data_IF_397683658553
#
_entry.id   IF_397683658553
#
_cell.length_a   1.000
_cell.length_b   1.000
_cell.length_c   1.000
_cell.angle_alpha   90.00
_cell.angle_beta   90.00
_cell.angle_gamma   90.00
#
_symmetry.space_group_name_H-M   'P 1'
#
loop_
_entity.id
_entity.type
_entity.pdbx_description
1 polymer ?
#
# COMPACT_ATOMS: atom_id res chain seq x y z
N UNK A 1 -29.81 -16.00 9.29
CA UNK A 1 -29.57 -14.76 8.58
C UNK A 1 -27.71 -14.83 8.23
N UNK A 2 -27.60 -15.29 7.41
CA UNK A 2 -25.52 -15.22 6.76
C UNK A 2 -25.26 -14.05 7.03
N UNK A 3 -24.71 -14.10 7.93
CA UNK A 3 -23.52 -12.51 7.63
C UNK A 3 -22.98 -12.35 6.38
N UNK A 4 -22.87 -11.01 6.04
CA UNK A 4 -22.43 -11.37 4.81
C UNK A 4 -21.06 -10.90 4.90
N UNK A 5 -20.23 -12.08 4.13
CA UNK A 5 -18.79 -12.42 3.80
C UNK A 5 -17.69 -11.18 3.77
N UNK A 6 -18.54 -10.12 3.57
CA UNK A 6 -17.98 -8.56 3.52
C UNK A 6 -15.93 -8.62 3.64
N UNK A 7 -15.34 -9.10 4.58
CA UNK A 7 -13.93 -9.27 5.08
C UNK A 7 -13.27 -9.98 3.53
N UNK A 8 -13.96 -11.20 3.11
CA UNK A 8 -13.02 -12.25 3.00
C UNK A 8 -12.83 -11.34 1.16
N UNK A 9 -14.19 -11.36 0.94
CA UNK A 9 -14.17 -11.12 -0.70
C UNK A 9 -13.82 -9.68 -0.56
N UNK A 10 -13.83 -8.49 0.35
CA UNK A 10 -12.54 -7.04 -0.21
C UNK A 10 -11.21 -7.32 -0.12
N UNK A 11 -11.06 -8.33 0.50
CA UNK A 11 -9.47 -8.48 0.94
C UNK A 11 -8.96 -8.94 -0.37
N UNK A 12 -9.62 -10.01 -0.69
CA UNK A 12 -9.29 -10.89 -2.30
C UNK A 12 -9.88 -10.02 -3.60
N UNK A 13 -10.57 -8.84 -3.34
CA UNK A 13 -10.83 -7.94 -3.89
C UNK A 13 -9.04 -6.86 -4.38
N UNK A 14 -9.08 -6.06 -3.22
CA UNK A 14 -8.16 -4.90 -2.68
C UNK A 14 -6.78 -5.85 -3.60
N UNK A 15 -6.23 -7.10 -2.87
CA UNK A 15 -5.36 -8.13 -3.35
C UNK A 15 -4.66 -7.93 -4.85
N UNK A 16 -5.85 -8.59 -5.23
CA UNK A 16 -5.98 -8.67 -7.08
C UNK A 16 -5.80 -7.23 -7.72
N UNK A 17 -6.65 -6.17 -7.21
CA UNK A 17 -6.43 -4.88 -7.92
C UNK A 17 -5.01 -4.74 -7.42
N UNK A 18 -4.59 -4.43 -6.65
CA UNK A 18 -3.46 -4.33 -6.11
C UNK A 18 -2.23 -4.79 -6.97
N UNK A 19 -2.01 -6.50 -7.33
CA UNK A 19 -1.14 -6.86 -8.50
C UNK A 19 -1.70 -6.75 -9.52
N UNK A 20 -2.59 -5.88 -10.38
CA UNK A 20 -2.99 -5.12 -11.28
C UNK A 20 -1.61 -3.71 -11.62
N UNK A 21 -1.21 -2.97 -10.62
CA UNK A 21 -0.88 -2.22 -10.72
C UNK A 21 0.51 -2.28 -9.29
N UNK A 22 1.59 -2.74 -10.16
CA UNK A 22 2.55 -3.21 -9.47
C UNK A 22 3.81 -1.72 -9.18
N UNK A 23 3.37 -1.05 -10.21
CA UNK A 23 4.21 0.05 -9.66
C UNK A 23 3.57 0.95 -8.50
N UNK A 24 2.24 1.14 -9.02
CA UNK A 24 1.30 2.32 -8.44
C UNK A 24 0.69 1.94 -7.53
N UNK A 25 0.88 0.09 -7.24
CA UNK A 25 0.82 0.22 -5.27
C UNK A 25 1.49 0.62 -4.44
N UNK A 26 2.63 0.78 -4.36
CA UNK A 26 3.05 1.50 -3.50
C UNK A 26 2.57 2.86 -2.94
N UNK A 27 2.08 3.56 -3.63
CA UNK A 27 1.75 4.97 -3.78
C UNK A 27 0.28 4.98 -3.63
N UNK A 28 -0.52 3.93 -3.80
CA UNK A 28 -1.82 3.56 -3.45
C UNK A 28 -2.19 3.48 -2.00
N UNK A 29 -1.15 2.49 -1.33
CA UNK A 29 -0.97 2.02 -0.37
C UNK A 29 -0.67 3.39 0.87
N UNK A 30 0.22 3.85 0.61
CA UNK A 30 0.69 5.29 1.02
C UNK A 30 -0.70 5.90 1.37
N UNK A 31 -1.58 6.22 0.44
CA UNK A 31 -2.47 7.28 0.34
C UNK A 31 -3.86 6.37 1.52
N UNK A 32 -3.62 4.71 1.38
CA UNK A 32 -4.58 4.00 2.10
C UNK A 32 -4.44 4.69 3.81
N UNK A 33 -2.69 4.52 3.85
CA UNK A 33 -2.26 4.35 5.07
C UNK A 33 -2.92 5.70 5.62
N UNK A 34 -3.07 6.82 4.89
CA UNK A 34 -3.21 7.74 5.01
C UNK A 34 -4.92 8.11 5.40
N UNK A 35 -5.62 7.43 4.56
CA UNK A 35 -7.14 7.48 5.21
C UNK A 35 -7.55 6.82 6.60
N UNK A 36 -6.62 5.30 6.62
CA UNK A 36 -6.52 4.79 8.06
C UNK A 36 -6.23 5.63 9.62
N UNK A 37 -5.35 6.51 8.91
CA UNK A 37 -5.03 7.23 10.38
C UNK A 37 -6.04 8.67 10.18
N UNK A 38 -6.23 9.33 9.36
CA UNK A 38 -7.29 10.27 8.81
C UNK A 38 -8.55 10.00 9.97
N UNK A 39 -8.97 9.20 9.48
CA UNK A 39 -10.32 8.15 10.03
C UNK A 39 -10.40 7.72 11.58
N UNK A 40 -8.69 7.90 11.90
CA UNK A 40 -8.61 7.15 13.33
C UNK A 40 -9.31 5.66 13.53
N UNK A 41 -8.62 5.14 12.38
CA UNK A 41 -8.97 3.80 12.14
C UNK A 41 -7.94 3.18 13.54
N UNK A 42 -6.82 3.45 12.85
CA UNK A 42 -5.24 3.23 13.41
C UNK A 42 -4.49 4.56 13.71
N UNK A 43 -3.93 4.49 14.70
CA UNK A 43 -2.89 5.58 14.89
C UNK A 43 -2.01 5.10 14.33
N UNK A 44 -0.69 6.01 14.14
CA UNK A 44 0.57 5.96 13.68
C UNK A 44 1.60 5.02 14.08
N UNK A 45 1.62 5.44 15.45
CA UNK A 45 2.31 4.80 16.46
C UNK A 45 1.99 3.47 16.87
N UNK A 46 0.60 3.54 16.88
CA UNK A 46 0.05 1.78 16.62
C UNK A 46 0.36 0.94 15.74
N UNK A 47 0.29 1.64 14.51
CA UNK A 47 0.43 0.56 13.09
C UNK A 47 1.89 0.77 12.71
N UNK A 48 2.97 1.34 13.51
CA UNK A 48 4.50 1.32 13.05
C UNK A 48 4.88 0.07 14.62
N UNK A 49 3.83 -0.16 15.18
CA UNK A 49 4.43 -0.91 16.53
C UNK A 49 3.92 -2.48 16.27
N UNK A 50 2.56 -2.59 15.54
CA UNK A 50 1.99 -3.65 14.89
C UNK A 50 2.76 -4.08 14.11
N UNK A 51 3.36 -2.81 13.43
CA UNK A 51 4.39 -3.78 12.02
C UNK A 51 5.82 -4.17 12.28
N UNK A 52 5.82 -3.31 13.47
CA UNK A 52 7.55 -3.90 14.08
C UNK A 52 7.32 -5.14 14.72
N UNK A 53 6.21 -5.77 15.72
CA UNK A 53 5.87 -6.62 16.05
C UNK A 53 6.16 -8.13 15.22
N UNK A 54 4.55 -7.88 14.26
CA UNK A 54 4.66 -8.96 12.99
C UNK A 54 5.88 -9.05 12.53
N UNK A 55 6.72 -7.85 11.74
CA UNK A 55 7.98 -8.74 11.30
C UNK A 55 8.73 -9.20 12.13
N UNK A 56 8.91 -9.41 13.71
CA UNK A 56 10.13 -10.11 14.25
C UNK A 56 9.22 -11.58 14.35
N UNK A 57 7.59 -11.32 14.62
CA UNK A 57 7.51 -12.81 14.36
C UNK A 57 7.34 -13.59 12.78
N UNK A 58 7.62 -12.51 11.61
CA UNK A 58 7.68 -13.02 10.60
C UNK A 58 9.39 -13.68 10.32
N UNK A 59 10.21 -13.17 11.04
CA UNK A 59 12.07 -13.57 11.46
C UNK A 59 11.44 -14.90 12.33
N UNK A 60 11.12 -15.25 12.92
CA UNK A 60 10.55 -16.46 13.49
C UNK A 60 10.30 -17.73 13.00
N UNK A 61 9.04 -16.84 12.13
CA UNK A 61 8.36 -18.13 10.92
C UNK A 61 9.67 -18.42 9.85
N UNK A 62 10.59 -17.96 9.61
CA UNK A 62 11.12 -18.17 8.49
C UNK A 62 12.74 -18.72 8.94
N UNK A 63 12.67 -18.60 10.26
CA UNK A 63 13.79 -19.44 10.83
C UNK A 63 15.09 -18.77 11.78
N UNK A 64 15.13 -17.20 11.94
CA UNK A 64 15.82 -16.36 12.17
C UNK A 64 15.43 -16.74 13.68
N UNK A 65 16.44 -16.92 14.86
CA UNK A 65 16.74 -17.26 16.18
C UNK A 65 16.72 -15.85 16.63
N UNK A 66 17.69 -15.32 16.29
CA UNK A 66 18.31 -13.85 16.60
C UNK A 66 18.17 -12.76 15.87
N UNK A 67 16.33 -12.33 16.14
CA UNK A 67 16.03 -11.43 15.65
C UNK A 67 16.71 -10.04 15.25
N UNK A 68 17.89 -9.51 16.01
CA UNK A 68 18.74 -8.50 16.08
C UNK A 68 20.11 -8.71 15.25
N UNK A 69 20.71 -9.86 15.36
CA UNK A 69 22.13 -9.80 14.82
C UNK A 69 22.01 -10.75 13.25
N UNK A 70 21.13 -11.74 13.21
CA UNK A 70 21.31 -12.58 12.47
C UNK A 70 20.42 -12.00 10.88
N UNK A 71 19.71 -11.11 10.77
CA UNK A 71 19.72 -9.96 9.60
C UNK A 71 20.13 -8.77 9.38
N UNK A 72 20.57 -8.68 8.33
CA UNK A 72 20.94 -7.29 7.62
C UNK A 72 20.43 -6.44 8.19
N UNK A 73 20.81 -4.90 8.17
CA UNK A 73 19.89 -3.95 8.12
C UNK A 73 19.03 -3.48 6.94
N UNK A 74 19.56 -3.91 5.54
CA UNK A 74 18.82 -3.82 3.88
C UNK A 74 17.49 -4.46 4.04
N UNK A 75 17.52 -5.86 4.77
CA UNK A 75 16.42 -7.01 4.72
C UNK A 75 15.41 -6.93 5.50
N UNK A 76 16.25 -6.18 6.83
CA UNK A 76 15.01 -5.56 7.91
C UNK A 76 14.30 -4.69 7.21
N UNK A 77 14.52 -3.77 6.71
CA UNK A 77 13.35 -2.49 6.01
C UNK A 77 12.94 -3.31 5.11
N UNK A 78 13.13 -3.87 4.41
CA UNK A 78 12.45 -4.38 3.36
C UNK A 78 11.58 -5.20 3.93
N UNK A 79 11.77 -6.01 4.89
CA UNK A 79 10.62 -6.82 5.52
C UNK A 79 9.47 -6.05 6.49
N UNK A 80 9.84 -5.14 7.03
CA UNK A 80 9.41 -4.28 7.79
C UNK A 80 8.38 -3.64 6.68
N UNK A 81 8.59 -3.03 5.23
CA UNK A 81 7.71 -2.26 4.13
C UNK A 81 7.09 -3.26 3.51
N UNK A 82 6.96 -4.67 3.43
CA UNK A 82 6.37 -5.74 3.03
C UNK A 82 4.84 -5.92 4.29
N UNK A 83 5.55 -6.16 5.49
CA UNK A 83 4.78 -6.31 6.47
C UNK A 83 3.83 -4.99 6.40
N UNK A 84 4.28 -4.21 6.43
CA UNK A 84 3.33 -2.25 6.34
C UNK A 84 2.51 -2.38 5.40
N UNK A 85 2.90 -2.98 4.60
CA UNK A 85 1.72 -3.34 2.95
C UNK A 85 0.53 -4.13 3.45
N UNK A 86 1.08 -5.45 3.58
CA UNK A 86 0.18 -6.29 4.17
C UNK A 86 -1.10 -6.09 5.10
N UNK A 87 -0.51 -5.13 6.41
CA UNK A 87 -0.95 -4.78 7.40
C UNK A 87 -1.68 -3.69 6.59
N UNK A 88 -1.49 -2.59 5.82
CA UNK A 88 -2.10 -1.55 5.11
C UNK A 88 -3.38 -2.38 4.29
N UNK A 89 -3.07 -3.64 3.48
CA UNK A 89 -4.32 -3.92 2.88
C UNK A 89 -5.27 -5.10 3.87
N UNK A 90 -4.83 -5.32 4.73
CA UNK A 90 -5.48 -5.71 5.81
C UNK A 90 -6.90 -4.75 6.28
N UNK A 91 -6.04 -3.87 7.03
CA UNK A 91 -7.14 -3.03 7.91
C UNK A 91 -7.71 -2.16 6.81
N UNK A 92 -7.62 -1.91 5.39
CA UNK A 92 -8.83 -1.33 4.62
C UNK A 92 -9.67 -2.31 4.31
N UNK A 93 -9.18 -3.13 3.90
CA UNK A 93 -10.22 -3.82 3.51
C UNK A 93 -11.30 -4.36 4.87
N UNK A 94 -10.85 -4.23 6.17
CA UNK A 94 -11.48 -5.12 7.58
C UNK A 94 -12.53 -3.48 7.65
N UNK A 95 -11.59 -2.50 7.65
CA UNK A 95 -12.45 -1.77 7.91
C UNK A 95 -13.22 -0.28 7.19
N UNK A 96 -12.91 -0.46 5.68
CA UNK A 96 -13.56 0.46 4.71
C UNK A 96 -14.03 -0.52 3.81
N UNK A 97 -15.49 0.25 2.78
CA UNK A 97 -15.67 -0.28 1.73
C UNK A 97 -14.92 -0.23 0.74
N UNK A 98 -15.07 -1.09 -0.31
CA UNK A 98 -14.02 -1.56 -1.48
C UNK A 98 -14.10 -0.30 -2.63
N UNK A 99 -15.31 0.61 -2.21
CA UNK A 99 -15.34 1.80 -3.14
C UNK A 99 -14.23 3.10 -2.41
N UNK A 100 -14.28 2.86 -1.62
CA UNK A 100 -13.25 3.87 -0.90
C UNK A 100 -11.87 3.50 -1.75
N UNK A 101 -11.63 2.31 -1.74
CA UNK A 101 -9.95 1.56 -2.35
C UNK A 101 -10.30 2.40 -3.78
N UNK A 102 -11.11 1.74 -4.68
CA UNK A 102 -11.14 2.17 -5.91
C UNK A 102 -11.54 3.81 -6.13
N UNK A 103 -11.96 4.43 -5.40
CA UNK A 103 -11.39 6.13 -5.23
C UNK A 103 -10.33 6.69 -5.72
N UNK A 104 -9.46 5.88 -4.48
CA UNK A 104 -7.73 6.18 -4.01
C UNK A 104 -7.02 5.47 -5.55
N UNK A 105 -7.50 4.49 -6.52
CA UNK A 105 -6.68 3.99 -7.21
C UNK A 105 -7.16 4.87 -8.54
N UNK A 106 -8.31 6.00 -8.68
CA UNK A 106 -9.22 6.72 -9.53
C UNK A 106 -8.16 7.69 -9.39
N UNK A 107 -8.16 8.60 -8.03
CA UNK A 107 -7.11 9.77 -8.02
C UNK A 107 -5.49 9.42 -8.14
N UNK A 108 -5.27 8.53 -8.12
CA UNK A 108 -3.72 8.43 -8.31
C UNK A 108 -3.64 7.82 -10.03
N UNK A 109 -3.96 7.27 -10.44
CA UNK A 109 -4.44 7.52 -12.43
C UNK A 109 -4.64 8.46 -12.81
N UNK A 110 -5.61 9.71 -12.06
CA UNK A 110 -5.84 10.92 -12.99
C UNK A 110 -4.54 11.94 -12.79
N UNK A 111 -3.39 11.80 -11.96
CA UNK A 111 -2.70 12.55 -10.92
C UNK A 111 -1.69 12.16 -11.97
N UNK A 112 -1.25 10.81 -12.31
CA UNK A 112 0.23 10.07 -13.21
C UNK A 112 -0.31 10.96 -15.08
N UNK A 113 -1.78 10.90 -15.15
CA UNK A 113 -2.02 11.43 -16.31
C UNK A 113 -1.87 12.76 -16.50
N UNK A 114 -2.06 13.42 -15.79
CA UNK A 114 -1.73 15.02 -15.71
C UNK A 114 -0.62 14.81 -15.46
N UNK A 115 0.51 14.35 -15.26
CA UNK A 115 1.97 14.27 -15.61
C UNK A 115 2.74 14.10 -16.80
N UNK A 116 1.88 13.40 -17.25
CA UNK A 116 2.49 12.49 -18.75
C UNK A 116 2.00 14.10 -19.65
N UNK A 117 0.61 14.50 -19.48
CA UNK A 117 0.70 15.91 -20.33
C UNK A 117 1.10 17.37 -20.53
N UNK A 118 2.21 17.23 -19.05
CA UNK A 118 3.33 18.30 -19.25
C UNK A 118 4.85 17.92 -20.15
N UNK A 119 5.14 16.54 -20.75
CA UNK A 119 5.50 16.18 -22.24
C UNK A 119 5.05 16.83 -23.11
N UNK A 120 4.55 18.06 -23.37
CA UNK A 120 4.75 18.48 -24.28
C UNK A 120 6.29 18.62 -25.05
N UNK A 121 6.33 17.51 -26.37
CA UNK A 121 7.43 17.67 -26.99
C UNK A 121 7.41 19.13 -27.90
N UNK A 122 8.67 19.79 -27.21
CA UNK A 122 8.71 20.76 -27.70
C UNK A 122 9.47 20.16 -29.52
N UNK A 123 8.69 20.73 -30.62
CA UNK A 123 9.27 20.53 -31.72
C UNK A 123 9.94 21.69 -32.19
N UNK A 124 11.16 21.59 -32.22
CA UNK A 124 11.75 22.43 -32.96
C UNK A 124 11.62 23.17 -34.03
N UNK A 125 11.11 22.84 -34.76
CA UNK A 125 10.76 22.76 -36.50
C UNK A 125 9.47 23.86 -36.64
N UNK A 126 8.82 24.20 -35.52
CA UNK A 126 7.60 25.25 -35.79
C UNK A 126 7.65 26.79 -34.88
N UNK A 127 9.10 27.31 -35.57
CA UNK A 127 9.80 28.62 -35.65
C UNK A 127 8.97 29.41 -36.74
N UNK A 128 8.70 29.82 -36.77
CA UNK A 128 8.58 31.23 -38.18
C UNK A 128 10.01 31.79 -38.23
N UNK A 129 9.79 31.70 -39.41
CA UNK A 129 11.03 32.92 -40.07
C UNK A 129 10.45 33.94 -40.56
#
# INVERSE_FOLDING_TARGET
MTFPSISADNVIKILLSLSQYPILSRRIRHYMRKSLFARGIITRSAFDAEARQKAIESQAREGLHNPFEEERADVWEERLLRVRDSLTDFYFAYNLPYEEFEDIVRRMLAERGNTNVEFIWFNPELAPQ
#
